data_IF_682354241825
#
_entry.id   IF_682354241825
#
_cell.length_a   1.000
_cell.length_b   1.000
_cell.length_c   1.000
_cell.angle_alpha   90.00
_cell.angle_beta   90.00
_cell.angle_gamma   90.00
#
_symmetry.space_group_name_H-M   'P 1'
#
loop_
_entity.id
_entity.type
_entity.pdbx_description
1 polymer ?
#
# COMPACT_ATOMS: atom_id res chain seq x y z
N UNK A 1 -6.52 21.94 -6.60
CA UNK A 1 -6.34 21.27 -5.66
C UNK A 1 -7.21 20.11 -5.63
N UNK A 2 -6.73 18.58 -6.06
CA UNK A 2 -7.52 17.92 -6.27
C UNK A 2 -8.23 17.48 -5.06
N UNK A 3 -9.76 17.04 -5.57
CA UNK A 3 -11.16 17.05 -4.12
C UNK A 3 -11.31 15.58 -4.05
N UNK A 4 -10.90 15.22 -2.49
CA UNK A 4 -10.60 13.49 -2.39
C UNK A 4 -12.24 13.58 -1.67
N UNK A 5 -13.23 12.47 -2.53
CA UNK A 5 -14.32 12.18 -1.28
C UNK A 5 -14.05 10.56 -1.08
N UNK A 6 -14.42 10.07 -0.12
CA UNK A 6 -14.61 8.74 0.61
C UNK A 6 -15.86 8.81 1.17
N UNK A 7 -16.83 7.36 0.48
CA UNK A 7 -17.68 7.13 0.76
C UNK A 7 -18.43 5.34 0.34
N UNK A 8 -19.65 5.04 0.86
CA UNK A 8 -19.96 3.71 0.65
C UNK A 8 -19.08 2.78 1.45
N UNK A 9 -18.68 3.31 2.64
CA UNK A 9 -17.99 2.62 3.75
C UNK A 9 -18.21 1.87 4.12
N UNK A 10 -17.98 0.20 3.94
CA UNK A 10 -18.31 -1.22 4.26
C UNK A 10 -18.44 -0.99 6.13
N UNK A 11 -19.15 -2.01 6.32
CA UNK A 11 -19.48 -2.31 8.09
C UNK A 11 -19.01 -3.08 8.41
N UNK A 12 -18.71 -3.90 7.49
CA UNK A 12 -17.52 -5.29 7.67
C UNK A 12 -15.86 -4.31 8.54
N UNK A 13 -15.29 -4.76 9.12
CA UNK A 13 -14.06 -4.10 9.50
C UNK A 13 -13.09 -5.54 10.08
N UNK A 14 -12.00 -5.33 9.44
CA UNK A 14 -10.74 -6.43 10.02
C UNK A 14 -9.94 -5.47 11.19
N UNK A 15 -10.13 -6.62 11.96
CA UNK A 15 -8.97 -6.05 13.39
C UNK A 15 -7.71 -6.32 12.59
N UNK A 16 -6.62 -5.29 12.92
CA UNK A 16 -5.41 -5.89 12.71
C UNK A 16 -4.74 -5.85 14.08
N UNK A 17 -5.44 -5.94 15.24
CA UNK A 17 -4.60 -6.16 16.62
C UNK A 17 -4.47 -4.41 17.17
N UNK A 18 -3.98 -4.04 18.44
CA UNK A 18 -3.71 -3.03 19.01
C UNK A 18 -4.48 -2.07 18.79
N UNK A 19 -5.89 -2.12 18.79
CA UNK A 19 -7.34 -0.97 18.40
C UNK A 19 -6.87 -0.97 17.11
N UNK A 20 -6.52 -1.34 15.82
CA UNK A 20 -6.09 -0.70 14.98
C UNK A 20 -7.11 -1.62 13.65
N UNK A 21 -8.67 -0.87 13.63
CA UNK A 21 -9.06 -1.80 12.09
C UNK A 21 -9.65 -0.72 11.09
N UNK A 22 -9.79 -1.62 10.35
CA UNK A 22 -10.08 -0.81 8.80
C UNK A 22 -10.97 -1.62 7.84
N UNK A 23 -12.41 -0.86 7.29
CA UNK A 23 -13.78 -1.46 6.57
C UNK A 23 -12.64 -2.72 5.72
N UNK A 24 -14.05 -3.45 5.39
CA UNK A 24 -13.52 -4.64 4.72
C UNK A 24 -13.28 -3.39 3.37
N UNK A 25 -14.01 -2.82 2.74
CA UNK A 25 -14.35 -1.81 1.31
C UNK A 25 -14.94 -0.72 1.47
N UNK A 26 -14.07 0.31 0.91
CA UNK A 26 -14.71 1.53 0.42
C UNK A 26 -14.74 1.90 -0.69
N UNK A 27 -15.09 3.24 -1.22
CA UNK A 27 -14.66 3.79 -2.69
C UNK A 27 -14.43 5.17 -2.19
N UNK A 28 -13.71 5.66 -2.93
CA UNK A 28 -12.79 6.72 -2.99
C UNK A 28 -13.06 7.62 -4.86
N UNK A 29 -13.79 8.90 -4.59
CA UNK A 29 -13.36 9.93 -6.24
C UNK A 29 -12.74 10.94 -5.65
N UNK A 30 -12.52 10.80 -6.76
CA UNK A 30 -11.34 12.44 -6.88
C UNK A 30 -11.45 13.41 -8.60
N UNK A 31 -11.57 14.42 -7.92
CA UNK A 31 -12.18 15.62 -9.19
C UNK A 31 -10.82 16.23 -9.17
N UNK A 32 -10.90 17.57 -10.46
CA UNK A 32 -10.18 18.39 -10.23
C UNK A 32 -8.52 17.85 -10.31
N UNK A 33 -8.06 16.91 -10.61
CA UNK A 33 -6.82 15.85 -10.85
C UNK A 33 -5.86 16.99 -12.15
N UNK A 34 -4.68 17.27 -12.17
CA UNK A 34 -4.45 17.72 -12.91
C UNK A 34 -3.77 16.63 -14.39
N UNK A 35 -3.97 17.64 -15.14
CA UNK A 35 -4.18 16.40 -16.49
C UNK A 35 -4.78 15.21 -16.07
N UNK A 36 -5.61 14.91 -15.99
CA UNK A 36 -6.75 14.15 -16.14
C UNK A 36 -7.98 14.60 -16.20
N UNK A 37 -8.89 14.24 -17.74
CA UNK A 37 -9.89 15.09 -18.02
C UNK A 37 -11.50 14.27 -17.38
N UNK A 38 -11.24 14.54 -16.06
CA UNK A 38 -12.62 14.51 -15.74
C UNK A 38 -12.48 13.59 -13.83
N UNK A 39 -13.42 12.49 -13.92
CA UNK A 39 -13.27 11.98 -12.41
C UNK A 39 -13.18 10.51 -12.25
N UNK A 40 -12.30 10.15 -11.07
CA UNK A 40 -11.43 8.96 -10.87
C UNK A 40 -12.13 8.38 -9.74
N UNK A 41 -12.54 7.21 -9.86
CA UNK A 41 -13.65 6.12 -8.80
C UNK A 41 -12.68 5.50 -8.90
N UNK A 42 -12.47 4.90 -7.70
CA UNK A 42 -11.61 3.57 -6.81
C UNK A 42 -12.05 2.96 -6.09
N UNK A 43 -12.45 1.50 -6.08
CA UNK A 43 -12.87 0.61 -4.64
C UNK A 43 -11.48 -0.09 -4.41
N UNK A 44 -11.34 0.04 -3.19
CA UNK A 44 -10.22 -0.35 -2.22
C UNK A 44 -11.13 -1.32 -1.38
N UNK A 45 -10.08 -2.53 -1.30
CA UNK A 45 -10.75 -3.59 -0.35
C UNK A 45 -9.39 -3.75 0.65
N UNK A 46 -9.64 -4.39 1.45
CA UNK A 46 -8.82 -5.32 2.39
C UNK A 46 -8.28 -6.95 1.67
N UNK A 47 -7.01 -6.86 1.03
CA UNK A 47 -6.84 -7.71 0.74
C UNK A 47 -5.77 -8.99 1.99
N UNK A 48 -6.54 -9.68 1.98
CA UNK A 48 -5.76 -10.37 2.61
C UNK A 48 -4.34 -11.64 2.72
N UNK A 49 -4.61 -11.67 1.49
CA UNK A 49 -2.97 -12.02 0.56
C UNK A 49 -1.92 -10.97 0.97
N UNK A 50 -1.79 -10.21 0.63
CA UNK A 50 -1.32 -8.91 1.06
C UNK A 50 -1.30 -8.19 2.42
N UNK A 51 -2.04 -8.37 2.94
CA UNK A 51 -1.87 -8.09 4.70
C UNK A 51 -2.02 -6.79 4.41
N UNK A 52 -2.87 -5.58 3.00
CA UNK A 52 -3.07 -4.37 3.30
C UNK A 52 -4.15 -4.01 2.74
N UNK A 53 -4.66 -2.88 2.75
CA UNK A 53 -5.67 -2.44 1.78
C UNK A 53 -5.03 -2.01 0.31
N UNK A 54 -5.82 -2.51 -0.80
CA UNK A 54 -5.57 -2.44 -2.57
C UNK A 54 -6.36 -1.91 -2.83
N UNK A 55 -6.42 -1.58 -4.21
CA UNK A 55 -7.37 -0.70 -5.15
C UNK A 55 -7.80 -1.84 -5.92
N UNK A 56 -8.92 -3.01 -5.39
CA UNK A 56 -9.33 -3.58 -6.20
C UNK A 56 -10.83 -3.26 -7.90
N UNK A 57 -10.28 -2.04 -7.70
CA UNK A 57 -11.23 -1.43 -8.74
C UNK A 57 -10.97 -0.18 -9.27
N UNK A 58 -10.70 0.63 -10.36
CA UNK A 58 -10.15 1.77 -11.02
C UNK A 58 -11.22 2.20 -12.10
N UNK A 59 -11.87 3.40 -12.06
CA UNK A 59 -12.88 4.00 -13.29
C UNK A 59 -12.13 5.18 -13.59
N UNK A 60 -12.47 5.97 -14.69
CA UNK A 60 -11.97 7.43 -14.85
C UNK A 60 -13.46 7.49 -16.12
N UNK A 61 -14.34 8.42 -15.27
CA UNK A 61 -15.32 9.18 -16.19
C UNK A 61 -15.08 10.28 -16.50
N UNK A 62 -14.99 10.65 -17.90
CA UNK A 62 -14.49 11.97 -18.50
C UNK A 62 -16.01 12.82 -17.96
N UNK A 63 -15.18 14.38 -17.72
CA UNK A 63 -16.46 15.26 -17.87
C UNK A 63 -16.54 16.33 -18.57
N UNK A 64 -17.47 15.62 -19.49
CA UNK A 64 -18.09 17.05 -20.61
C UNK A 64 -17.36 16.25 -22.02
N UNK A 65 -18.02 16.42 -22.93
CA UNK A 65 -17.55 16.01 -24.66
C UNK A 65 -16.52 16.95 -24.88
N UNK A 66 -15.76 16.55 -25.83
CA UNK A 66 -14.40 17.24 -26.51
C UNK A 66 -13.21 16.99 -25.87
N UNK A 67 -12.87 16.20 -25.03
CA UNK A 67 -11.69 15.05 -24.18
C UNK A 67 -12.25 13.80 -24.71
N UNK A 68 -10.71 13.52 -24.71
CA UNK A 68 -11.11 11.62 -25.11
C UNK A 68 -10.01 11.29 -23.71
N UNK A 69 -10.56 10.35 -23.37
CA UNK A 69 -9.82 9.48 -21.85
C UNK A 69 -9.05 8.60 -23.26
N UNK A 70 -7.43 8.90 -23.05
CA UNK A 70 -6.40 8.06 -23.62
C UNK A 70 -6.11 7.23 -22.73
N UNK A 71 -4.67 6.54 -23.64
CA UNK A 71 -4.38 5.67 -22.53
C UNK A 71 -3.09 6.11 -21.75
N UNK A 72 -2.83 7.50 -22.31
CA UNK A 72 -1.90 7.98 -21.54
C UNK A 72 -2.41 8.93 -20.38
N UNK A 73 -3.16 9.24 -20.58
CA UNK A 73 -4.33 9.21 -18.93
C UNK A 73 -4.96 8.61 -18.05
N UNK A 74 -4.90 7.58 -18.81
CA UNK A 74 -5.02 6.00 -17.82
C UNK A 74 -3.59 5.95 -16.87
N UNK A 75 -2.75 6.19 -17.04
CA UNK A 75 -1.48 5.96 -16.52
C UNK A 75 -0.69 7.12 -15.51
N UNK A 76 -1.45 8.08 -16.07
CA UNK A 76 -1.30 9.71 -15.05
C UNK A 76 -2.13 9.20 -13.80
N UNK A 77 -2.95 8.22 -14.06
CA UNK A 77 -4.09 8.14 -12.43
C UNK A 77 -3.32 7.51 -11.62
N UNK A 78 -3.02 8.37 -10.45
CA UNK A 78 -2.66 8.06 -8.94
C UNK A 78 -3.58 7.38 -8.34
N UNK A 79 -3.61 6.33 -8.33
CA UNK A 79 -4.97 5.43 -7.92
C UNK A 79 -3.94 5.06 -6.72
N UNK A 80 -2.98 4.72 -6.17
CA UNK A 80 -2.06 4.38 -5.15
C UNK A 80 -2.46 5.60 -3.78
N UNK A 81 -2.03 7.27 -4.28
CA UNK A 81 -1.76 7.67 -3.98
C UNK A 81 -4.02 8.44 -3.39
N UNK A 82 -4.76 7.75 -4.06
CA UNK A 82 -6.42 7.84 -3.86
C UNK A 82 -6.34 7.25 -2.45
N UNK A 83 -6.48 5.62 -2.81
CA UNK A 83 -6.13 5.08 -1.61
C UNK A 83 -5.80 5.13 -0.37
N UNK A 84 -4.42 5.86 -0.27
CA UNK A 84 -3.91 6.04 1.12
C UNK A 84 -4.59 6.86 1.83
N UNK A 85 -4.35 7.93 0.67
CA UNK A 85 -5.43 9.34 1.55
C UNK A 85 -6.97 8.78 1.72
N UNK A 86 -7.75 8.16 1.27
CA UNK A 86 -9.07 8.37 1.74
C UNK A 86 -8.71 7.06 2.85
N UNK A 87 -7.65 6.04 2.67
CA UNK A 87 -7.50 5.02 4.07
C UNK A 87 -7.02 6.11 5.22
N UNK A 88 -6.86 7.06 5.30
CA UNK A 88 -6.14 7.90 6.57
C UNK A 88 -7.91 8.27 7.18
N UNK A 89 -8.99 8.10 6.42
CA UNK A 89 -10.01 8.51 7.21
C UNK A 89 -11.25 7.66 7.62
N UNK A 90 -10.92 6.71 7.21
CA UNK A 90 -11.32 5.38 7.19
C UNK A 90 -11.32 4.04 8.10
N UNK A 91 -9.81 4.07 8.18
CA UNK A 91 -8.68 3.24 9.08
C UNK A 91 -9.04 4.51 10.72
N UNK A 92 -9.27 2.98 11.63
CA UNK A 92 -9.70 3.49 13.13
C UNK A 92 -8.53 3.05 13.55
N UNK A 93 -8.57 4.12 15.13
CA UNK A 93 -7.91 2.97 15.95
C UNK A 93 -8.39 3.43 17.30
N UNK A 94 -8.72 2.19 18.30
CA UNK A 94 -9.04 2.67 19.87
C UNK A 94 -7.89 2.89 20.44
N UNK A 95 -8.13 4.15 21.03
CA UNK A 95 -7.61 4.82 22.21
C UNK A 95 -8.11 4.34 23.22
N UNK A 96 -8.95 4.01 23.78
CA UNK A 96 -9.46 3.26 25.34
C UNK A 96 -10.71 4.79 25.86
N UNK A 97 -10.88 5.30 24.35
CA UNK A 97 -11.99 6.34 24.63
C UNK A 97 -13.23 5.55 24.28
N UNK A 98 -14.33 7.17 24.49
CA UNK A 98 -15.75 6.64 23.84
C UNK A 98 -16.09 5.65 22.64
N UNK A 99 -15.17 6.13 21.55
CA UNK A 99 -15.31 6.02 20.69
C UNK A 99 -14.06 5.98 19.33
N UNK A 100 -13.87 4.99 18.41
CA UNK A 100 -12.09 4.60 17.46
C UNK A 100 -11.78 6.15 17.51
N UNK A 101 -10.58 6.49 17.09
CA UNK A 101 -10.21 7.91 16.39
C UNK A 101 -9.97 7.28 14.93
N UNK A 102 -10.36 8.22 14.27
CA UNK A 102 -9.65 8.51 12.38
C UNK A 102 -8.10 8.16 12.74
N UNK A 103 -7.51 7.45 11.70
CA UNK A 103 -6.17 7.00 11.73
C UNK A 103 -5.14 8.57 11.40
N UNK A 104 -5.89 9.46 10.32
CA UNK A 104 -5.14 10.90 10.53
C UNK A 104 -5.10 11.74 11.75
N UNK A 105 -6.28 11.52 12.41
CA UNK A 105 -6.11 11.91 13.86
C UNK A 105 -4.95 11.72 14.46
N UNK A 106 -5.05 9.86 14.93
CA UNK A 106 -4.27 9.59 15.54
C UNK A 106 -2.70 9.86 15.29
N UNK A 107 -2.11 9.82 14.14
CA UNK A 107 -0.70 9.90 13.65
C UNK A 107 -0.67 11.32 14.13
N UNK A 108 -1.36 12.53 14.09
CA UNK A 108 -1.46 13.77 14.43
C UNK A 108 -1.32 13.84 15.85
N UNK A 109 -1.62 13.10 16.85
CA UNK A 109 -1.85 13.02 17.97
C UNK A 109 -0.36 12.78 18.81
N UNK A 110 -0.39 11.28 17.78
CA UNK A 110 1.18 10.72 18.54
C UNK A 110 2.15 11.59 18.03
N UNK A 111 2.54 12.16 16.80
CA UNK A 111 3.14 13.02 16.29
C UNK A 111 3.64 14.46 17.66
N UNK A 112 2.21 15.08 17.86
CA UNK A 112 2.47 16.33 19.13
C UNK A 112 2.62 15.90 20.24
N UNK A 113 3.05 14.36 20.77
CA UNK A 113 2.77 14.02 22.08
C UNK A 113 4.46 14.25 22.48
N UNK A 114 4.18 15.40 23.61
CA UNK A 114 5.84 15.13 24.28
C UNK A 114 6.02 14.18 25.37
N UNK A 115 7.45 13.79 25.84
CA UNK A 115 7.69 12.92 27.09
C UNK A 115 6.63 11.91 26.99
N UNK A 116 7.73 10.68 26.26
CA UNK A 116 6.95 9.17 26.18
C UNK A 116 7.50 8.25 27.17
N UNK A 117 7.01 7.51 27.56
CA UNK A 117 7.86 6.59 28.61
C UNK A 117 8.20 5.86 27.58
N UNK A 118 9.18 4.54 28.17
CA UNK A 118 9.87 3.83 27.26
C UNK A 118 8.24 2.74 26.85
N UNK A 119 7.34 1.79 27.98
CA UNK A 119 6.66 0.68 27.40
C UNK A 119 5.56 1.52 26.53
N UNK A 120 5.10 2.61 27.20
CA UNK A 120 4.62 3.48 26.41
C UNK A 120 4.87 3.67 24.49
N UNK A 121 6.05 4.03 24.75
CA UNK A 121 7.13 4.09 22.92
C UNK A 121 6.72 2.86 22.07
N UNK A 122 6.78 1.44 23.28
CA UNK A 122 6.39 0.05 22.11
C UNK A 122 5.16 0.07 21.63
N UNK A 123 4.11 0.52 22.12
CA UNK A 123 2.74 -0.25 22.33
C UNK A 123 2.21 1.15 21.37
N UNK A 124 2.58 2.57 21.31
CA UNK A 124 2.66 3.51 20.06
C UNK A 124 3.01 2.90 18.78
N UNK A 125 4.19 2.32 19.10
CA UNK A 125 5.22 1.68 17.95
C UNK A 125 4.04 0.79 17.08
N UNK A 126 3.92 -0.15 18.12
CA UNK A 126 3.04 -1.40 17.07
C UNK A 126 1.48 -0.69 16.42
N UNK A 127 0.66 0.09 16.94
CA UNK A 127 -0.49 0.74 16.73
C UNK A 127 0.12 1.15 15.61
N UNK A 128 1.04 2.34 15.51
CA UNK A 128 1.41 3.20 13.98
C UNK A 128 1.73 1.95 12.97
N UNK A 129 2.40 1.08 13.57
CA UNK A 129 2.86 -0.07 12.38
C UNK A 129 1.73 -0.64 11.96
N UNK A 130 0.81 -1.28 12.47
CA UNK A 130 -0.48 -1.47 11.86
C UNK A 130 -1.10 -0.57 11.17
N UNK A 131 -1.26 0.38 11.51
CA UNK A 131 -1.81 1.80 10.80
C UNK A 131 -1.01 1.93 9.53
N UNK A 132 -0.07 1.93 9.33
CA UNK A 132 0.87 1.94 8.34
C UNK A 132 0.25 0.91 7.48
N UNK A 133 0.88 -0.45 7.26
CA UNK A 133 0.45 -1.75 7.30
C UNK A 133 -1.15 -1.58 6.18
N UNK A 134 -2.30 -0.80 7.02
CA UNK A 134 -3.77 -0.70 6.79
C UNK A 134 -3.27 0.07 5.27
N UNK A 135 -2.66 1.40 5.59
CA UNK A 135 -2.64 2.33 4.57
C UNK A 135 -1.75 1.90 3.22
N UNK A 136 -0.88 0.99 3.25
CA UNK A 136 -0.27 0.45 2.23
C UNK A 136 1.85 1.62 2.15
N UNK A 137 1.38 2.10 3.58
CA UNK A 137 3.11 3.17 3.92
C UNK A 137 3.94 2.06 3.90
N UNK A 138 5.31 2.33 4.14
CA UNK A 138 6.34 1.88 4.37
C UNK A 138 6.62 1.76 6.47
N UNK A 139 6.46 0.75 7.23
CA UNK A 139 5.85 0.63 8.50
C UNK A 139 6.66 1.12 9.19
N UNK A 140 7.61 0.59 9.27
CA UNK A 140 9.26 1.06 9.66
C UNK A 140 9.68 2.42 9.69
N UNK A 141 9.43 2.88 8.39
CA UNK A 141 9.57 4.34 8.03
C UNK A 141 8.66 5.32 8.95
N UNK A 142 6.98 4.81 8.78
CA UNK A 142 6.09 5.62 9.77
C UNK A 142 6.41 5.77 10.64
N UNK A 143 6.55 4.64 11.22
CA UNK A 143 6.72 4.56 12.95
C UNK A 143 7.83 5.12 13.23
N UNK A 144 8.97 5.59 12.48
CA UNK A 144 10.12 6.46 12.85
C UNK A 144 10.51 7.86 12.49
N UNK A 145 9.08 8.50 11.81
CA UNK A 145 9.04 9.36 11.37
C UNK A 145 7.91 10.04 12.36
N UNK A 146 7.01 9.64 12.82
CA UNK A 146 5.80 9.34 14.02
C UNK A 146 6.09 9.80 15.18
N UNK A 147 7.31 8.62 15.68
CA UNK A 147 7.77 8.50 17.28
C UNK A 147 9.28 9.32 17.15
N UNK A 148 9.58 10.35 16.09
CA UNK A 148 10.91 10.64 15.77
C UNK A 148 12.07 10.18 16.67
N UNK A 149 12.09 8.72 16.13
CA UNK A 149 13.26 8.17 16.60
C UNK A 149 14.12 7.71 15.26
N UNK A 150 15.20 6.98 15.67
CA UNK A 150 15.79 6.53 14.18
C UNK A 150 14.50 4.97 13.82
N UNK A 151 15.12 4.87 12.27
CA UNK A 151 14.19 3.57 12.10
C UNK A 151 15.36 2.12 12.59
N UNK A 152 16.54 2.35 12.90
CA UNK A 152 17.24 1.28 14.22
C UNK A 152 16.08 0.94 15.33
N UNK A 153 15.69 2.18 15.44
CA UNK A 153 15.23 1.70 16.91
C UNK A 153 13.79 1.46 16.82
N UNK A 154 13.08 1.97 15.57
CA UNK A 154 11.83 1.67 15.19
C UNK A 154 11.70 0.02 15.06
N UNK A 155 12.87 -0.80 14.29
CA UNK A 155 13.21 -1.60 14.01
C UNK A 155 12.83 -2.56 15.61
N UNK A 156 13.65 -2.71 16.33
CA UNK A 156 14.20 -3.14 17.77
C UNK A 156 13.39 -3.18 18.48
N UNK A 157 12.40 -1.77 18.68
CA UNK A 157 10.75 -1.77 19.11
C UNK A 157 9.68 -3.13 18.26
N UNK A 158 9.57 -3.40 17.02
CA UNK A 158 9.12 -4.15 16.63
C UNK A 158 9.58 -5.38 16.59
N UNK A 159 11.16 -5.74 16.56
CA UNK A 159 11.58 -7.32 17.16
C UNK A 159 11.04 -7.40 19.09
N UNK A 160 11.28 -6.29 19.41
CA UNK A 160 11.10 -6.84 20.98
C UNK A 160 9.99 -7.23 21.26
N UNK A 161 8.60 -6.34 20.71
CA UNK A 161 7.08 -6.43 19.96
C UNK A 161 6.71 -7.83 20.26
N UNK A 162 7.47 -8.42 18.55
CA UNK A 162 7.61 -10.08 18.39
C UNK A 162 7.93 -10.31 19.63
N UNK A 163 9.17 -10.68 20.11
CA UNK A 163 9.74 -11.45 21.23
C UNK A 163 8.60 -11.80 22.17
N UNK A 164 7.91 -10.57 23.08
CA UNK A 164 6.80 -10.36 23.89
C UNK A 164 5.38 -10.93 23.35
N UNK A 165 4.99 -11.26 22.37
CA UNK A 165 3.57 -11.57 21.23
C UNK A 165 2.77 -10.42 21.57
N UNK A 166 3.34 -9.03 21.23
CA UNK A 166 2.79 -8.21 21.22
C UNK A 166 2.43 -7.55 19.75
N UNK A 167 2.75 -7.94 18.82
CA UNK A 167 2.82 -7.79 17.29
C UNK A 167 3.69 -9.33 16.93
N UNK A 168 2.76 -10.47 16.96
CA UNK A 168 2.95 -11.75 16.18
C UNK A 168 3.11 -11.51 14.80
N UNK A 169 4.05 -12.25 14.16
CA UNK A 169 4.94 -12.15 13.01
C UNK A 169 3.17 -12.55 11.42
N UNK A 170 2.46 -11.97 11.70
CA UNK A 170 1.52 -11.72 10.52
C UNK A 170 3.08 -12.00 9.21
N UNK A 171 2.30 -13.80 8.98
CA UNK A 171 3.22 -14.45 7.68
C UNK A 171 2.72 -13.18 6.19
N UNK A 172 3.19 -12.57 6.07
CA UNK A 172 2.71 -11.69 4.74
C UNK A 172 3.75 -12.54 4.31
N UNK A 173 2.94 -13.60 3.02
CA UNK A 173 3.54 -14.03 2.48
C UNK A 173 4.49 -12.95 1.34
N UNK A 174 5.38 -12.87 1.15
CA UNK A 174 6.35 -12.22 0.53
C UNK A 174 5.22 -12.51 -1.27
N UNK A 175 5.15 -11.12 -1.69
CA UNK A 175 3.99 -11.22 -3.17
C UNK A 175 4.72 -12.29 -4.06
N UNK A 176 4.73 -13.45 -4.08
CA UNK A 176 5.76 -14.54 -5.09
C UNK A 176 5.32 -13.71 -6.69
N UNK A 177 7.03 -13.55 -6.20
CA UNK A 177 7.64 -12.98 -7.85
C UNK A 177 6.97 -13.92 -9.06
N UNK A 178 6.22 -12.88 -9.55
CA UNK A 178 5.97 -13.55 -10.55
C UNK A 178 6.96 -14.63 -11.25
N UNK A 179 6.73 -16.01 -11.55
CA UNK A 179 7.88 -16.80 -12.48
C UNK A 179 7.95 -15.92 -13.29
N UNK A 180 9.35 -15.36 -13.71
CA UNK A 180 10.34 -14.93 -14.47
C UNK A 180 9.45 -15.80 -16.09
N UNK A 181 8.87 -15.42 -16.67
CA UNK A 181 8.39 -16.12 -17.25
C UNK A 181 9.38 -15.82 -18.71
N UNK A 182 9.87 -16.78 -19.04
CA UNK A 182 11.03 -16.86 -20.20
C UNK A 182 10.80 -15.74 -21.83
N UNK A 183 11.05 -14.67 -21.50
CA UNK A 183 10.53 -13.99 -22.89
C UNK A 183 10.72 -14.77 -24.07
N UNK A 184 11.40 -15.88 -24.33
CA UNK A 184 12.09 -16.36 -25.56
C UNK A 184 11.67 -17.99 -25.63
N UNK A 185 10.64 -18.23 -24.87
CA UNK A 185 10.00 -19.76 -24.58
C UNK A 185 8.73 -19.19 -24.00
N UNK A 186 7.92 -18.52 -24.59
CA UNK A 186 6.40 -18.42 -24.01
C UNK A 186 6.00 -20.28 -24.37
N UNK A 187 5.66 -20.63 -22.76
CA UNK A 187 4.92 -21.79 -22.64
C UNK A 187 6.18 -22.90 -21.54
N UNK A 188 7.46 -22.46 -21.19
CA UNK A 188 8.08 -23.60 -20.82
C UNK A 188 8.08 -23.84 -19.37
N UNK A 189 7.12 -23.35 -18.76
CA UNK A 189 7.56 -23.29 -17.26
C UNK A 189 8.82 -22.07 -16.68
N UNK A 190 8.74 -22.15 -15.01
CA UNK A 190 9.61 -21.30 -14.56
C UNK A 190 11.32 -21.01 -15.34
N UNK A 191 11.66 -20.37 -15.48
CA UNK A 191 12.82 -19.73 -15.95
C UNK A 191 14.40 -21.19 -15.27
N UNK A 192 14.80 -21.52 -16.28
CA UNK A 192 15.91 -22.04 -15.96
C UNK A 192 17.19 -22.10 -15.89
N UNK A 193 18.30 -21.04 -15.96
CA UNK A 193 19.13 -20.85 -15.87
C UNK A 193 20.46 -21.66 -16.60
N UNK A 194 19.77 -22.94 -16.24
CA UNK A 194 21.01 -24.16 -16.66
C UNK A 194 20.61 -24.63 -18.06
N UNK A 195 19.37 -24.26 -18.69
CA UNK A 195 19.19 -25.30 -20.04
C UNK A 195 19.85 -24.45 -20.97
N UNK A 196 20.28 -25.31 -22.23
CA UNK A 196 21.04 -24.40 -23.07
C UNK A 196 20.10 -23.55 -24.02
N UNK A 197 20.80 -22.68 -24.22
CA UNK A 197 19.84 -21.68 -24.84
C UNK A 197 19.95 -22.52 -26.61
N UNK A 198 18.99 -22.89 -27.10
CA UNK A 198 18.60 -23.37 -28.61
C UNK A 198 18.37 -21.58 -29.16
N UNK A 199 19.39 -20.97 -29.36
CA UNK A 199 19.33 -19.60 -29.76
C UNK A 199 18.94 -20.34 -31.49
N UNK A 200 17.78 -19.48 -32.43
CA UNK A 200 17.84 -19.55 -33.90
C UNK A 200 19.19 -19.35 -34.62
N UNK A 201 19.52 -20.80 -35.29
CA UNK A 201 20.78 -20.49 -35.93
C UNK A 201 20.89 -19.58 -37.40
N UNK A 202 21.25 -18.23 -36.69
CA UNK A 202 20.88 -17.46 -37.94
C UNK A 202 22.52 -17.68 -39.04
N UNK A 203 22.16 -17.11 -40.03
CA UNK A 203 23.42 -17.86 -40.76
C UNK A 203 24.18 -16.38 -40.67
N UNK A 204 25.89 -17.18 -41.32
CA UNK A 204 27.03 -15.79 -41.10
C UNK A 204 26.87 -15.07 -41.30
N UNK A 205 27.43 -14.09 -40.90
CA UNK A 205 27.44 -12.63 -40.68
C UNK A 205 29.09 -12.42 -42.00
N UNK A 206 29.08 -11.53 -42.44
CA UNK A 206 29.97 -11.54 -43.85
C UNK A 206 31.32 -11.29 -42.98
N UNK A 207 32.89 -12.10 -43.85
CA UNK A 207 33.74 -12.18 -43.91
C UNK A 207 34.39 -10.27 -44.22
N UNK A 208 35.50 -9.28 -43.50
CA UNK A 208 35.69 -8.48 -43.94
C UNK A 208 37.26 -8.73 -43.93
N UNK A 209 37.78 -8.79 -44.95
CA UNK A 209 39.11 -8.98 -45.21
C UNK A 209 40.08 -7.65 -45.70
N UNK A 210 41.07 -7.70 -45.27
CA UNK A 210 41.92 -6.70 -45.18
C UNK A 210 42.00 -4.89 -45.45
#
# INVERSE_FOLDING_TARGET
MAELQTYDIGDERIDLGSGVSVPRSWHARVSGEKDVPGTITVRVEWDAALGRSAVAFAALEREGGGVDITSQVLREVRTHWIMTNSALDVVTVDVGESQPIGARVFLARQLAREGREQRDSILDAIAIYRVATALSYPPLKLVSDTLKISQSTATRFMSRARDIGLAPEVRIQEPRRAPTVDRYFPGAGPYDPSRPHSGPSSPGGPSIGL
#
